data_IF_878802735957
#
_entry.id   IF_878802735957
#
_cell.length_a   1.000
_cell.length_b   1.000
_cell.length_c   1.000
_cell.angle_alpha   90.00
_cell.angle_beta   90.00
_cell.angle_gamma   90.00
#
_symmetry.space_group_name_H-M   'P 1'
#
loop_
_entity.id
_entity.type
_entity.pdbx_description
1 polymer ?
#
# COMPACT_ATOMS: atom_id res chain seq x y z
N UNK A 1 34.59 70.42 -23.00
CA UNK A 1 34.36 69.08 -23.18
C UNK A 1 33.90 68.35 -21.95
N UNK A 2 32.11 68.60 -22.13
CA UNK A 2 31.53 68.02 -21.06
C UNK A 2 30.98 66.11 -21.01
N UNK A 3 31.32 65.81 -20.01
CA UNK A 3 31.39 64.36 -19.83
C UNK A 3 30.02 64.32 -19.27
N UNK A 4 28.88 63.66 -20.24
CA UNK A 4 27.82 63.15 -19.35
C UNK A 4 27.70 62.03 -18.87
N UNK A 5 27.30 62.15 -17.00
CA UNK A 5 27.72 60.80 -16.46
C UNK A 5 26.06 60.21 -16.33
N UNK A 6 26.33 59.07 -17.00
CA UNK A 6 25.07 58.30 -17.25
C UNK A 6 24.85 57.20 -15.70
N UNK A 7 23.72 57.22 -15.40
CA UNK A 7 23.29 56.42 -14.06
C UNK A 7 22.62 55.48 -14.44
N UNK A 8 22.93 54.18 -14.37
CA UNK A 8 22.39 53.20 -14.26
C UNK A 8 21.66 52.95 -13.16
N UNK A 9 20.13 52.87 -13.31
CA UNK A 9 19.53 52.79 -12.29
C UNK A 9 19.36 50.93 -12.20
N UNK A 10 19.74 50.27 -11.56
CA UNK A 10 18.94 49.24 -11.32
C UNK A 10 18.26 48.53 -10.56
N UNK A 11 16.96 47.99 -11.14
CA UNK A 11 15.56 47.81 -10.58
C UNK A 11 15.87 46.51 -10.42
N UNK A 12 16.33 46.40 -8.84
CA UNK A 12 16.05 45.08 -8.55
C UNK A 12 14.80 44.70 -8.04
N UNK A 13 14.21 44.31 -8.95
CA UNK A 13 13.07 43.39 -8.83
C UNK A 13 13.17 42.16 -7.79
N UNK A 14 12.68 41.98 -6.70
CA UNK A 14 12.73 40.52 -5.97
C UNK A 14 12.05 39.41 -6.85
N UNK A 15 12.65 38.55 -7.65
CA UNK A 15 11.65 36.97 -7.55
C UNK A 15 11.28 36.28 -6.16
N UNK A 16 9.96 36.37 -6.43
CA UNK A 16 9.53 35.85 -4.97
C UNK A 16 9.28 34.41 -5.16
N UNK A 17 10.62 33.76 -5.04
CA UNK A 17 10.66 32.24 -5.64
C UNK A 17 9.55 31.37 -4.39
N UNK A 18 8.47 31.63 -5.56
CA UNK A 18 7.45 30.35 -4.83
C UNK A 18 8.06 29.40 -4.29
N UNK A 19 8.54 28.85 -3.14
CA UNK A 19 8.93 27.57 -2.92
C UNK A 19 7.64 26.15 -2.86
N UNK A 20 7.34 25.41 -3.86
CA UNK A 20 6.03 24.99 -3.36
C UNK A 20 6.78 24.31 -2.23
N UNK A 21 5.47 24.15 -1.26
CA UNK A 21 5.74 23.20 -0.12
C UNK A 21 5.60 21.71 -0.82
N UNK A 22 6.70 21.45 -0.48
CA UNK A 22 6.60 19.88 -0.57
C UNK A 22 5.82 19.25 1.04
N UNK A 23 5.03 18.91 0.52
CA UNK A 23 3.61 18.12 1.39
C UNK A 23 3.74 16.61 1.18
N UNK A 24 3.88 15.55 2.17
CA UNK A 24 3.22 14.35 2.00
C UNK A 24 2.28 13.95 2.65
N UNK A 25 1.51 12.85 2.48
CA UNK A 25 0.39 12.26 3.31
C UNK A 25 1.29 11.35 4.37
N UNK A 26 0.44 11.39 5.13
CA UNK A 26 0.42 10.14 6.83
C UNK A 26 -0.77 9.57 6.87
N UNK A 27 -0.46 8.30 6.70
CA UNK A 27 -1.09 7.11 7.37
C UNK A 27 -0.25 6.40 8.34
N UNK A 28 -1.12 6.27 9.33
CA UNK A 28 -0.56 5.59 10.76
C UNK A 28 -1.65 4.35 10.81
N UNK A 29 -0.41 3.49 11.09
CA UNK A 29 -1.89 2.04 10.39
C UNK A 29 -1.64 0.82 12.12
N UNK A 30 -2.42 0.84 12.82
CA UNK A 30 -2.89 -0.38 13.62
C UNK A 30 -3.28 -1.68 13.21
N UNK A 31 -2.89 -2.77 13.85
CA UNK A 31 -3.25 -3.31 12.74
C UNK A 31 -3.22 -4.91 13.52
N UNK A 32 -4.22 -6.11 13.38
CA UNK A 32 -3.99 -7.02 14.08
C UNK A 32 -4.52 -7.93 13.02
N UNK A 33 -4.04 -9.24 12.90
CA UNK A 33 -3.67 -10.40 12.11
C UNK A 33 -3.41 -11.52 12.69
N UNK A 34 -4.45 -12.70 12.46
CA UNK A 34 -4.20 -13.98 12.69
C UNK A 34 -4.46 -15.16 11.19
N UNK A 35 -2.96 -15.67 11.27
CA UNK A 35 -2.81 -16.32 10.57
C UNK A 35 -2.19 -17.97 10.94
N UNK A 36 -3.50 -18.41 10.07
CA UNK A 36 -3.35 -20.00 10.04
C UNK A 36 -2.10 -20.74 9.34
N UNK A 37 -1.03 -21.07 9.56
CA UNK A 37 -0.06 -21.48 8.70
C UNK A 37 -0.39 -22.94 8.17
N UNK A 38 -1.51 -23.51 8.68
CA UNK A 38 -2.07 -24.75 8.10
C UNK A 38 -2.76 -24.86 6.38
N UNK A 39 -3.43 -23.87 6.55
CA UNK A 39 -4.53 -23.30 5.67
C UNK A 39 -3.75 -22.07 4.59
N UNK A 40 -2.52 -21.86 5.14
CA UNK A 40 -2.18 -20.04 4.49
C UNK A 40 -3.08 -19.12 4.48
N UNK A 41 -3.96 -18.94 4.92
CA UNK A 41 -5.38 -18.21 5.28
C UNK A 41 -4.67 -16.93 6.79
N UNK A 42 -4.99 -15.83 6.15
CA UNK A 42 -5.20 -15.08 7.17
C UNK A 42 -6.09 -13.76 7.10
N UNK A 43 -6.33 -13.36 8.08
CA UNK A 43 -7.82 -12.70 8.44
C UNK A 43 -7.07 -11.36 9.40
N UNK A 44 -7.74 -10.35 9.29
CA UNK A 44 -7.09 -9.17 10.36
C UNK A 44 -8.60 -7.83 10.54
N UNK A 45 -7.64 -7.10 11.07
CA UNK A 45 -8.50 -5.90 11.67
C UNK A 45 -7.24 -4.81 11.35
N UNK A 46 -7.62 -3.26 10.63
CA UNK A 46 -7.15 -2.56 10.37
C UNK A 46 -7.38 -1.02 10.61
N UNK A 47 -7.08 -0.36 11.48
CA UNK A 47 -7.05 1.07 11.73
C UNK A 47 -6.37 2.03 11.04
N UNK A 48 -6.24 3.06 10.55
CA UNK A 48 -5.53 4.18 9.90
C UNK A 48 -6.04 5.41 9.98
N UNK A 49 -5.07 6.24 10.93
CA UNK A 49 -5.18 7.22 10.94
C UNK A 49 -4.37 8.49 9.89
N UNK A 50 -5.70 8.41 8.62
CA UNK A 50 -5.08 9.83 7.58
C UNK A 50 -5.21 11.04 7.78
N UNK A 51 -3.98 11.29 7.56
CA UNK A 51 -4.30 12.83 7.75
C UNK A 51 -3.92 13.51 6.13
N UNK A 52 -4.49 14.39 5.64
CA UNK A 52 -4.63 15.00 4.82
C UNK A 52 -3.92 16.28 4.85
N UNK A 53 -2.43 16.28 4.29
CA UNK A 53 -0.96 17.76 4.34
C UNK A 53 -0.91 18.52 2.76
N UNK A 54 -2.51 17.22 1.76
CA UNK A 54 -2.52 18.51 0.62
C UNK A 54 -2.78 19.83 1.42
N UNK A 55 -2.86 20.55 -0.29
CA UNK A 55 -4.18 22.08 -0.44
C UNK A 55 -5.32 21.33 -0.61
N UNK A 56 -5.68 20.12 -1.27
CA UNK A 56 -6.46 19.64 -1.98
C UNK A 56 -7.81 18.82 -0.71
N UNK A 57 -9.23 19.34 -1.59
CA UNK A 57 -9.86 18.23 -0.37
C UNK A 57 -10.00 16.96 -1.21
N UNK A 58 -10.11 15.89 -0.20
CA UNK A 58 -10.31 14.27 -0.58
C UNK A 58 -11.65 13.96 -0.17
N UNK A 59 -12.24 13.23 -1.22
CA UNK A 59 -13.48 12.83 -1.56
C UNK A 59 -13.76 11.36 -1.84
N UNK A 60 -12.31 10.95 -2.14
CA UNK A 60 -12.31 9.31 -2.13
C UNK A 60 -10.84 8.69 -1.17
N UNK A 61 -10.85 7.14 -1.70
CA UNK A 61 -9.45 6.77 -0.73
C UNK A 61 -9.23 5.39 -1.96
N UNK A 62 -7.96 5.30 -2.24
CA UNK A 62 -7.83 3.98 -3.07
C UNK A 62 -6.65 2.75 -1.99
N UNK A 63 -6.71 2.02 -2.41
CA UNK A 63 -6.45 0.92 -1.51
C UNK A 63 -5.63 -0.39 -2.53
N UNK A 64 -4.54 -0.45 -1.91
CA UNK A 64 -3.70 -1.75 -3.05
C UNK A 64 -4.16 -3.19 -2.53
N UNK A 65 -3.97 -4.21 -3.32
CA UNK A 65 -4.54 -5.60 -2.69
C UNK A 65 -3.53 -6.39 -3.56
N UNK A 66 -2.58 -6.19 -2.91
CA UNK A 66 -1.56 -6.90 -3.93
C UNK A 66 -1.25 -8.14 -4.28
N UNK A 67 -1.83 -9.14 -2.96
CA UNK A 67 -2.07 -10.20 -3.29
C UNK A 67 -2.64 -11.32 -4.29
N UNK A 68 -3.52 -10.09 -4.74
CA UNK A 68 -4.89 -10.64 -6.22
C UNK A 68 -3.83 -10.43 -7.51
N UNK A 69 -2.85 -10.25 -7.97
CA UNK A 69 -2.10 -9.97 -8.48
C UNK A 69 -1.61 -11.66 -9.02
N UNK A 70 -1.78 -12.39 -8.34
CA UNK A 70 -1.04 -13.84 -8.18
C UNK A 70 -1.86 -15.05 -8.11
N UNK A 71 -2.93 -14.83 -9.58
CA UNK A 71 -3.80 -15.16 -9.89
C UNK A 71 -3.98 -15.53 -11.27
N UNK A 72 -4.25 -16.39 -11.56
CA UNK A 72 -4.39 -16.71 -13.33
C UNK A 72 -4.91 -15.81 -13.79
N UNK A 73 -5.25 -14.89 -15.30
CA UNK A 73 -5.64 -14.27 -15.41
C UNK A 73 -5.57 -12.72 -15.17
N UNK A 74 -4.36 -12.66 -13.88
CA UNK A 74 -4.31 -11.27 -13.74
C UNK A 74 -4.11 -10.64 -14.21
N UNK A 75 -3.85 -8.97 -14.27
CA UNK A 75 -3.39 -8.05 -15.31
C UNK A 75 -1.35 -8.27 -15.33
N UNK A 76 -1.09 -8.97 -14.00
CA UNK A 76 0.27 -9.00 -14.03
C UNK A 76 0.55 -10.61 -14.82
N UNK A 77 -0.18 -11.58 -14.60
CA UNK A 77 -0.19 -12.89 -15.53
C UNK A 77 -0.34 -12.51 -17.09
N UNK A 78 -1.37 -11.96 -17.45
CA UNK A 78 -1.62 -11.24 -18.81
C UNK A 78 0.11 -10.57 -19.40
N UNK A 79 0.11 -9.66 -18.90
CA UNK A 79 1.55 -8.64 -19.17
C UNK A 79 2.90 -9.85 -19.12
N UNK A 80 2.91 -10.88 -18.06
CA UNK A 80 3.83 -11.75 -17.94
C UNK A 80 3.79 -12.53 -19.20
N UNK A 81 2.79 -13.13 -19.73
CA UNK A 81 2.79 -14.05 -20.84
C UNK A 81 2.97 -13.52 -22.12
N UNK A 82 2.81 -12.13 -22.22
CA UNK A 82 2.79 -11.36 -23.57
C UNK A 82 3.97 -10.23 -23.13
N UNK A 83 4.60 -10.20 -22.34
CA UNK A 83 5.81 -9.03 -22.68
C UNK A 83 7.23 -9.95 -21.53
N UNK A 84 8.20 -10.37 -22.26
CA UNK A 84 9.35 -10.57 -21.47
C UNK A 84 9.25 -9.96 -20.28
N UNK A 85 9.62 -10.85 -19.24
CA UNK A 85 9.61 -9.88 -17.69
C UNK A 85 11.18 -10.70 -17.38
N UNK A 86 11.71 -9.30 -17.27
CA UNK A 86 13.57 -9.61 -16.39
C UNK A 86 13.36 -10.50 -15.57
N UNK A 87 12.51 -9.79 -14.82
CA UNK A 87 12.53 -10.97 -13.73
C UNK A 87 12.10 -12.68 -13.98
N UNK A 88 13.32 -13.50 -13.61
CA UNK A 88 13.12 -15.10 -14.18
C UNK A 88 12.27 -15.73 -13.12
N UNK A 89 11.71 -15.18 -12.01
CA UNK A 89 10.72 -15.65 -10.79
C UNK A 89 9.57 -15.78 -11.38
N UNK A 90 8.76 -14.84 -12.28
CA UNK A 90 7.27 -14.80 -12.63
C UNK A 90 6.85 -15.75 -13.66
N UNK A 91 8.01 -15.56 -14.75
CA UNK A 91 8.06 -15.78 -16.82
C UNK A 91 6.25 -15.89 -16.54
N UNK A 92 5.62 -17.47 -17.18
CA UNK A 92 4.40 -18.08 -17.31
C UNK A 92 4.25 -18.53 -15.84
N UNK A 93 4.69 -18.36 -14.57
CA UNK A 93 4.32 -19.04 -12.95
C UNK A 93 3.12 -19.28 -12.74
N UNK A 94 2.56 -17.72 -12.99
CA UNK A 94 0.94 -16.99 -12.10
C UNK A 94 0.49 -17.82 -13.10
N UNK A 95 0.18 -18.28 -14.64
CA UNK A 95 -0.61 -18.85 -15.82
C UNK A 95 -1.01 -20.42 -15.01
N UNK A 96 -0.33 -20.78 -14.46
CA UNK A 96 0.35 -22.19 -13.69
C UNK A 96 0.00 -22.56 -12.50
N UNK A 97 -0.64 -21.62 -11.78
CA UNK A 97 -0.76 -21.68 -10.24
C UNK A 97 -2.43 -22.46 -9.93
N UNK A 98 -2.76 -23.56 -9.71
CA UNK A 98 -3.67 -24.10 -8.93
C UNK A 98 -4.83 -23.13 -7.78
N UNK A 99 -6.18 -23.47 -7.83
CA UNK A 99 -6.77 -22.50 -7.09
C UNK A 99 -5.81 -22.38 -5.70
N UNK A 100 -5.61 -23.63 -5.37
CA UNK A 100 -5.16 -23.67 -3.77
C UNK A 100 -4.12 -22.88 -3.96
N UNK A 101 -3.46 -22.83 -4.85
CA UNK A 101 -1.85 -22.30 -4.81
C UNK A 101 -2.05 -20.47 -5.65
N UNK A 102 -3.61 -19.97 -5.53
CA UNK A 102 -3.79 -18.50 -5.68
C UNK A 102 -3.55 -17.97 -4.48
N UNK A 103 -2.90 -16.33 -4.75
CA UNK A 103 -2.62 -15.32 -3.72
C UNK A 103 -4.18 -14.73 -4.02
N UNK A 104 -5.33 -14.15 -2.78
CA UNK A 104 -6.40 -13.08 -2.03
C UNK A 104 -5.72 -12.43 -1.36
N UNK A 105 -6.52 -10.92 -1.49
CA UNK A 105 -6.93 -10.60 -0.36
C UNK A 105 -8.12 -9.64 -0.37
N UNK A 106 -9.00 -9.34 0.35
CA UNK A 106 -10.16 -9.10 0.44
C UNK A 106 -10.70 -8.40 1.35
N UNK A 107 -11.17 -7.25 1.21
CA UNK A 107 -12.09 -6.41 2.08
C UNK A 107 -13.21 -6.58 1.99
N UNK A 108 -14.50 -6.95 3.20
CA UNK A 108 -15.41 -6.95 3.44
C UNK A 108 -15.94 -5.92 4.53
N UNK A 109 -15.51 -4.96 5.16
CA UNK A 109 -16.17 -3.66 5.94
C UNK A 109 -15.10 -3.12 5.78
N UNK A 110 -15.40 -1.29 5.94
CA UNK A 110 -14.75 -0.45 5.63
C UNK A 110 -15.55 0.12 6.15
N UNK A 111 -14.96 1.30 7.09
CA UNK A 111 -15.87 2.23 8.00
C UNK A 111 -14.63 3.80 7.44
N UNK A 112 -15.78 4.95 7.99
CA UNK A 112 -14.89 6.24 7.75
C UNK A 112 -15.90 6.70 9.20
N UNK A 113 -14.91 7.11 10.12
CA UNK A 113 -14.89 7.57 11.72
C UNK A 113 -16.17 6.53 11.95
N UNK A 114 -16.52 5.41 12.34
CA UNK A 114 -17.74 4.43 12.38
C UNK A 114 -18.34 3.86 11.61
N UNK A 115 -18.70 5.01 10.10
CA UNK A 115 -19.70 5.07 9.47
C UNK A 115 -19.56 4.34 7.98
N UNK A 116 -20.32 3.17 7.87
CA UNK A 116 -19.35 2.02 6.78
C UNK A 116 -19.57 3.09 5.22
N UNK A 117 -18.67 2.66 4.50
CA UNK A 117 -18.49 3.25 3.24
C UNK A 117 -18.97 2.46 2.41
N UNK A 118 -19.29 2.68 0.80
CA UNK A 118 -19.71 2.25 -0.31
C UNK A 118 -18.40 2.03 -0.88
N UNK A 119 -17.57 1.27 -0.96
CA UNK A 119 -16.68 0.53 -2.06
C UNK A 119 -16.74 -0.59 -3.18
N UNK A 120 -15.56 -0.38 -3.71
CA UNK A 120 -15.41 -1.31 -5.15
C UNK A 120 -14.52 -2.34 -4.83
N UNK A 121 -14.32 -3.09 -5.26
CA UNK A 121 -13.01 -3.61 -5.88
C UNK A 121 -12.45 -4.13 -6.65
N UNK A 122 -11.48 -4.15 -7.90
CA UNK A 122 -11.09 -4.53 -9.06
C UNK A 122 -9.45 -4.87 -9.07
N UNK A 123 -9.66 -6.21 -9.06
CA UNK A 123 -8.01 -6.90 -8.84
C UNK A 123 -7.29 -6.09 -7.70
N UNK A 124 -6.20 -5.82 -7.86
CA UNK A 124 -5.59 -5.14 -6.80
C UNK A 124 -5.91 -3.59 -6.46
N UNK A 125 -6.93 -3.83 -6.87
CA UNK A 125 -7.05 -1.80 -6.36
C UNK A 125 -8.55 -1.76 -5.78
N UNK A 126 -8.55 -1.56 -4.69
CA UNK A 126 -10.26 -1.12 -4.31
C UNK A 126 -10.37 0.54 -3.91
N UNK A 127 -11.33 1.08 -4.61
CA UNK A 127 -12.09 2.69 -4.33
C UNK A 127 -12.94 2.34 -3.70
N UNK A 128 -13.02 3.53 -2.29
CA UNK A 128 -13.71 3.53 -1.34
C UNK A 128 -14.19 5.75 -1.70
N UNK A 129 -15.73 5.79 -1.35
CA UNK A 129 -16.31 7.25 -1.51
C UNK A 129 -16.31 7.35 0.04
N UNK A 130 -15.96 8.52 0.37
CA UNK A 130 -15.34 9.21 2.00
C UNK A 130 -17.11 9.65 1.97
N UNK A 131 -17.59 9.39 3.07
CA UNK A 131 -18.66 9.93 3.99
C UNK A 131 -19.00 10.95 3.99
N UNK A 132 -17.67 11.86 4.59
CA UNK A 132 -17.48 13.08 4.97
C UNK A 132 -15.96 13.52 4.37
N UNK A 133 -16.33 14.48 3.15
CA UNK A 133 -14.93 14.98 2.42
C UNK A 133 -14.03 15.23 3.49
N UNK A 134 -12.67 15.19 3.11
CA UNK A 134 -11.14 15.33 3.63
C UNK A 134 -10.24 16.51 3.51
N UNK A 135 -10.87 17.90 4.64
CA UNK A 135 -10.25 19.56 3.92
C UNK A 135 -8.89 19.04 4.52
N UNK A 136 -7.98 19.70 3.62
CA UNK A 136 -6.95 20.33 3.57
C UNK A 136 -6.53 20.42 5.53
N UNK A 137 -5.59 19.53 5.63
CA UNK A 137 -4.86 19.57 7.14
C UNK A 137 -6.18 18.91 8.37
N UNK A 138 -6.88 17.75 7.75
CA UNK A 138 -7.64 17.24 8.64
C UNK A 138 -7.17 15.58 8.81
N UNK A 139 -7.29 15.05 9.82
CA UNK A 139 -7.26 14.27 9.42
C UNK A 139 -8.46 13.02 10.23
N UNK A 140 -8.84 11.77 9.28
CA UNK A 140 -10.07 10.70 9.00
C UNK A 140 -9.63 9.53 10.08
N UNK A 141 -10.49 8.48 10.65
CA UNK A 141 -10.13 7.49 10.57
C UNK A 141 -10.90 6.37 9.59
N UNK A 142 -9.98 5.60 9.18
CA UNK A 142 -10.58 4.50 8.56
C UNK A 142 -10.69 3.03 9.22
N UNK A 143 -11.17 2.54 9.13
CA UNK A 143 -11.64 1.17 9.76
C UNK A 143 -11.42 -0.10 8.74
N UNK A 144 -11.36 -0.98 8.28
CA UNK A 144 -11.51 -2.18 7.70
C UNK A 144 -11.37 -3.53 8.45
N UNK A 145 -12.22 -4.58 8.00
CA UNK A 145 -11.66 -6.38 7.62
C UNK A 145 -11.45 -6.57 6.52
N UNK A 146 -10.13 -7.56 7.17
CA UNK A 146 -9.93 -8.59 5.44
C UNK A 146 -9.63 -9.52 5.80
N UNK A 147 -9.34 -10.71 4.30
CA UNK A 147 -8.95 -11.33 4.99
C UNK A 147 -8.36 -11.94 3.86
N UNK A 148 -7.25 -12.61 3.94
CA UNK A 148 -6.16 -13.35 2.82
C UNK A 148 -5.87 -15.04 2.74
N UNK A 149 -5.06 -15.16 1.43
CA UNK A 149 -4.55 -16.10 1.51
C UNK A 149 -3.05 -16.21 0.69
N UNK A 150 -1.87 -16.36 1.49
CA UNK A 150 -0.67 -15.90 0.63
C UNK A 150 -0.83 -16.84 -0.08
N UNK A 151 -0.02 -16.29 -1.81
CA UNK A 151 0.22 -17.21 -2.42
C UNK A 151 0.67 -18.54 -2.49
N UNK A 152 1.19 -19.31 -3.43
CA UNK A 152 2.44 -20.13 -3.64
C UNK A 152 3.63 -19.09 -3.80
N UNK A 153 4.86 -18.87 -3.63
CA UNK A 153 5.80 -18.29 -3.77
C UNK A 153 6.11 -17.79 -5.67
N UNK A 154 5.99 -16.91 -6.03
CA UNK A 154 6.26 -16.53 -7.38
C UNK A 154 7.63 -15.64 -7.16
N UNK A 155 7.52 -14.16 -6.89
CA UNK A 155 7.85 -13.42 -6.16
C UNK A 155 8.47 -13.49 -4.95
N UNK A 156 8.59 -12.11 -4.30
CA UNK A 156 8.84 -11.86 -2.45
C UNK A 156 8.19 -12.56 -1.88
N UNK A 157 6.41 -12.48 -1.66
CA UNK A 157 5.51 -12.67 -0.82
C UNK A 157 5.57 -14.31 -1.97
N UNK A 158 4.85 -15.48 -0.40
CA UNK A 158 4.64 -16.42 -0.94
C UNK A 158 4.98 -17.42 0.27
N UNK A 159 4.01 -18.81 0.22
CA UNK A 159 4.43 -19.76 0.86
C UNK A 159 5.64 -20.76 0.07
N UNK A 160 6.16 -21.81 1.23
CA UNK A 160 6.92 -23.25 0.94
C UNK A 160 7.88 -22.53 -0.26
N UNK A 161 8.80 -21.07 0.32
CA UNK A 161 10.08 -20.76 -0.44
C UNK A 161 10.90 -21.88 -0.46
N UNK A 162 12.02 -22.34 -1.62
CA UNK A 162 12.95 -22.97 -1.61
C UNK A 162 14.30 -23.02 -0.84
N UNK A 163 14.30 -21.59 0.31
CA UNK A 163 15.20 -21.79 0.99
C UNK A 163 14.35 -21.94 2.90
N UNK A 164 13.34 -23.00 2.86
CA UNK A 164 12.50 -23.29 3.77
C UNK A 164 11.85 -22.62 4.42
N UNK A 165 11.63 -21.43 4.34
CA UNK A 165 10.57 -20.68 4.90
C UNK A 165 9.07 -20.72 4.50
N UNK A 166 8.89 -21.35 5.49
CA UNK A 166 7.12 -21.37 5.27
C UNK A 166 6.38 -20.33 4.94
N UNK A 167 6.33 -18.93 5.05
CA UNK A 167 5.82 -18.09 4.65
C UNK A 167 6.59 -16.33 4.79
N UNK A 168 6.19 -15.82 3.57
CA UNK A 168 7.04 -14.69 3.05
C UNK A 168 5.82 -13.50 2.60
N UNK A 169 5.57 -12.69 3.55
CA UNK A 169 4.73 -11.78 3.64
C UNK A 169 4.60 -10.06 3.37
N UNK A 170 4.97 -9.95 2.67
CA UNK A 170 5.51 -8.83 1.66
C UNK A 170 4.16 -7.98 1.35
N UNK A 171 3.98 -6.66 1.85
CA UNK A 171 2.71 -6.14 0.90
C UNK A 171 1.64 -7.01 1.17
N UNK A 172 1.20 -7.56 2.23
CA UNK A 172 0.24 -8.36 2.96
C UNK A 172 -1.55 -7.94 3.13
N UNK A 173 -1.40 -6.98 3.59
CA UNK A 173 -2.48 -5.71 3.74
C UNK A 173 -2.79 -4.80 3.04
N UNK A 174 -4.21 -4.78 3.36
CA UNK A 174 -5.06 -3.49 2.49
C UNK A 174 -3.79 -2.42 2.57
N UNK A 175 -3.39 -1.67 1.58
CA UNK A 175 -2.27 -0.52 2.07
C UNK A 175 -2.79 0.19 1.24
N UNK A 176 -3.08 1.65 1.58
CA UNK A 176 -3.64 2.91 0.94
C UNK A 176 -2.68 3.27 0.36
N UNK A 177 -2.94 3.17 -0.72
CA UNK A 177 -2.66 4.39 -2.32
C UNK A 177 -2.24 5.97 -1.38
N UNK A 178 -0.90 6.15 -2.36
CA UNK A 178 -0.62 7.23 -2.23
C UNK A 178 -1.22 8.33 -3.22
N UNK A 179 -1.30 9.37 -2.28
CA UNK A 179 -1.45 10.81 -2.93
C UNK A 179 -0.66 12.01 -2.72
N UNK A 180 -0.21 12.39 -4.61
CA UNK A 180 0.70 13.32 -4.15
C UNK A 180 0.03 14.86 -5.03
N UNK A 181 1.25 15.69 -5.88
CA UNK A 181 0.90 16.67 -6.81
C UNK A 181 0.37 16.47 -7.69
N UNK A 182 0.38 14.75 -8.36
CA UNK A 182 0.12 14.35 -9.44
C UNK A 182 -1.36 13.89 -9.32
N UNK A 183 -1.59 13.89 -7.94
CA UNK A 183 -3.18 13.08 -7.45
C UNK A 183 -2.62 11.27 -6.90
N UNK A 184 -4.07 10.87 -6.90
CA UNK A 184 -4.03 9.59 -6.33
C UNK A 184 -3.02 8.46 -7.60
N UNK A 185 -2.38 7.88 -7.00
CA UNK A 185 -1.68 6.80 -7.62
C UNK A 185 -2.12 4.85 -7.41
N UNK A 186 -3.63 4.56 -7.86
CA UNK A 186 -4.10 3.92 -8.00
C UNK A 186 -4.17 2.89 -8.93
N UNK A 187 -2.61 2.81 -8.98
CA UNK A 187 -2.12 1.80 -10.90
C UNK A 187 -1.97 0.36 -10.23
N UNK A 188 -2.68 -0.32 -10.87
CA UNK A 188 -2.94 -1.86 -10.43
C UNK A 188 -1.56 -2.48 -10.44
N UNK A 189 -1.74 -3.12 -9.54
CA UNK A 189 -0.04 -4.01 -9.17
C UNK A 189 0.17 -5.44 -10.69
N UNK A 190 1.37 -4.73 -11.67
CA UNK A 190 1.82 -5.36 -12.68
C UNK A 190 3.29 -5.41 -12.87
N UNK A 191 4.03 -5.48 -12.20
CA UNK A 191 5.32 -5.70 -11.89
C UNK A 191 6.11 -4.05 -11.97
N UNK A 192 5.66 -3.23 -11.16
CA UNK A 192 6.26 -2.07 -10.45
C UNK A 192 6.20 -1.99 -9.28
N UNK A 193 7.62 -1.28 -8.81
CA UNK A 193 8.00 -1.21 -7.36
C UNK A 193 6.30 -0.69 -6.67
N UNK A 194 6.29 -0.62 -5.38
CA UNK A 194 5.43 -0.24 -4.41
C UNK A 194 5.59 1.13 -4.05
N UNK A 195 4.93 1.65 -4.87
CA UNK A 195 4.24 3.57 -4.44
C UNK A 195 3.31 3.51 -3.31
N UNK A 196 3.50 3.97 -2.11
CA UNK A 196 2.68 4.40 -0.24
C UNK A 196 3.01 5.23 -0.06
N UNK A 197 1.70 5.68 0.48
CA UNK A 197 1.94 6.95 1.96
C UNK A 197 2.73 6.23 3.25
N UNK A 198 3.35 7.12 4.02
CA UNK A 198 4.43 7.63 5.08
C UNK A 198 3.15 7.02 6.04
N UNK A 199 3.98 6.35 7.51
CA UNK A 199 3.55 6.52 8.79
C UNK A 199 3.97 5.90 9.57
N UNK A 200 3.63 5.19 10.83
CA UNK A 200 3.69 4.40 11.79
C UNK A 200 3.03 3.05 11.48
N UNK A 201 3.46 1.73 12.06
CA UNK A 201 3.16 0.57 11.94
C UNK A 201 3.14 0.22 13.45
N UNK A 202 1.34 -0.24 13.76
CA UNK A 202 1.66 -0.67 15.17
C UNK A 202 0.86 -2.40 14.37
N UNK A 203 1.69 -3.53 14.28
CA UNK A 203 1.15 -4.71 14.45
C UNK A 203 1.38 -5.89 15.47
N UNK A 204 -0.06 -6.24 15.21
CA UNK A 204 0.18 -7.37 16.24
C UNK A 204 -0.06 -8.72 15.30
N UNK A 205 0.80 -9.73 15.30
CA UNK A 205 0.44 -10.97 14.51
C UNK A 205 0.58 -12.31 15.60
N UNK A 206 -0.62 -12.95 14.93
CA UNK A 206 -1.30 -14.29 16.05
C UNK A 206 -0.58 -15.62 14.81
N UNK A 207 0.38 -16.24 15.35
CA UNK A 207 0.26 -17.46 14.41
C UNK A 207 0.42 -19.06 15.60
N UNK A 208 1.18 -19.62 14.96
CA UNK A 208 1.37 -20.74 15.83
C UNK A 208 2.43 -20.94 16.37
N UNK A 209 2.38 -21.39 17.76
CA UNK A 209 3.94 -20.85 18.29
C UNK A 209 5.35 -21.71 17.62
N UNK A 210 5.10 -22.96 17.46
CA UNK A 210 5.88 -23.38 16.63
C UNK A 210 6.77 -22.95 15.34
N UNK A 211 6.43 -21.22 15.17
CA UNK A 211 6.80 -20.85 13.76
C UNK A 211 7.99 -19.90 14.62
N UNK A 212 9.05 -19.81 14.13
CA UNK A 212 9.33 -18.31 14.36
C UNK A 212 9.10 -17.13 13.41
N UNK A 213 9.23 -15.88 14.05
CA UNK A 213 8.54 -14.71 13.20
C UNK A 213 9.95 -13.88 12.99
N UNK A 214 10.19 -13.29 12.06
CA UNK A 214 11.16 -12.74 11.36
C UNK A 214 9.95 -11.61 10.89
N UNK A 215 10.89 -9.81 11.14
CA UNK A 215 10.03 -9.11 10.95
C UNK A 215 11.18 -7.74 10.54
N UNK A 216 10.55 -6.48 10.09
CA UNK A 216 10.82 -5.07 10.24
C UNK A 216 10.14 -4.58 11.31
N UNK A 217 11.47 -3.30 11.84
CA UNK A 217 10.92 -2.78 13.15
C UNK A 217 11.28 -3.35 14.68
N UNK A 218 10.62 -3.06 15.36
CA UNK A 218 10.79 -2.77 16.99
C UNK A 218 9.90 -4.18 17.60
N UNK A 219 10.35 -5.40 17.92
CA UNK A 219 9.22 -6.25 18.82
C UNK A 219 9.63 -5.38 19.67
N UNK A 220 8.17 -5.43 20.48
CA UNK A 220 7.63 -4.82 21.63
C UNK A 220 7.41 -5.91 22.53
N UNK A 221 7.14 -7.35 22.69
CA UNK A 221 6.53 -8.25 23.55
C UNK A 221 7.36 -9.37 23.64
N UNK A 222 9.07 -9.33 23.27
CA UNK A 222 10.17 -10.31 23.31
C UNK A 222 10.31 -11.41 24.15
N UNK A 223 9.58 -10.67 25.23
CA UNK A 223 9.27 -11.69 26.98
C UNK A 223 7.66 -12.88 26.91
N UNK A 224 6.88 -12.20 25.35
CA UNK A 224 5.80 -13.17 25.13
C UNK A 224 5.54 -14.43 24.04
N UNK A 225 6.66 -14.16 23.43
CA UNK A 225 7.15 -14.97 22.42
C UNK A 225 7.26 -16.55 23.04
N UNK A 226 6.63 -17.28 23.19
CA UNK A 226 6.75 -19.01 23.44
C UNK A 226 7.63 -19.64 22.34
#
# INVERSE_FOLDING_TARGET
MHMKSVFYLFVFTPFLLFSQSNWQQNADYKMSVDVNVKTFAFKGSQEIVYANNSPDTITKVYYHLYFNAFKPGSQMDVRSLNISDPDRRVKDRISKLTKSEEGNLSVFELKQDGKELVFEQQETVLLARLNKILLPGKKTKLTLLFNGVVPKQIRRSGRNNKDGVALSMTQWFPKLAEYDFEGWHPNPYIAREFHGVWGNYDVKITLDKNYILGGTGYLQNPNEIG
#
